data_IF_575668811788
#
_entry.id   IF_575668811788
#
_cell.length_a   1.000
_cell.length_b   1.000
_cell.length_c   1.000
_cell.angle_alpha   90.00
_cell.angle_beta   90.00
_cell.angle_gamma   90.00
#
_symmetry.space_group_name_H-M   'P 1'
#
loop_
_entity.id
_entity.type
_entity.pdbx_description
1 polymer ?
#
# COMPACT_ATOMS: atom_id res chain seq x y z
N UNK A 1 18.57 -9.14 -14.70
CA UNK A 1 17.61 -7.83 -14.07
C UNK A 1 17.23 -7.63 -12.74
N UNK A 2 16.30 -8.07 -11.49
CA UNK A 2 16.67 -7.85 -10.39
C UNK A 2 17.65 -8.17 -9.44
N UNK A 3 18.64 -9.14 -9.82
CA UNK A 3 20.00 -9.60 -9.20
C UNK A 3 21.35 -8.93 -9.84
N UNK A 4 20.81 -8.11 -10.70
CA UNK A 4 21.79 -7.11 -11.19
C UNK A 4 21.75 -5.74 -10.89
N UNK A 5 20.27 -5.17 -10.43
CA UNK A 5 20.34 -4.11 -9.97
C UNK A 5 20.79 -4.41 -8.26
N UNK A 6 20.01 -5.43 -7.68
CA UNK A 6 20.56 -5.97 -6.14
C UNK A 6 22.66 -5.84 -6.26
N UNK A 7 22.62 -5.94 -7.50
CA UNK A 7 24.54 -5.84 -7.49
C UNK A 7 24.90 -4.31 -6.80
N UNK A 8 24.45 -3.34 -7.25
CA UNK A 8 24.65 -2.33 -7.01
C UNK A 8 24.11 -1.17 -5.82
N UNK A 9 23.61 -1.73 -5.19
CA UNK A 9 23.42 -0.76 -4.00
C UNK A 9 25.20 -0.63 -3.21
N UNK A 10 25.38 0.19 -2.63
CA UNK A 10 26.46 0.46 -2.55
C UNK A 10 26.49 0.19 -1.35
N UNK A 11 27.59 -0.25 -0.06
CA UNK A 11 27.81 -1.40 0.96
C UNK A 11 27.54 -0.13 1.81
N UNK A 12 28.24 1.23 1.66
CA UNK A 12 28.00 2.12 2.62
C UNK A 12 26.20 2.41 3.13
N UNK A 13 25.44 2.24 1.66
CA UNK A 13 24.37 3.22 1.36
C UNK A 13 23.83 1.97 2.95
N UNK A 14 24.14 0.04 2.03
CA UNK A 14 23.62 -0.66 2.71
C UNK A 14 23.52 -0.87 4.59
N UNK A 15 24.52 -0.41 4.82
CA UNK A 15 24.87 -0.17 6.20
C UNK A 15 24.53 0.85 7.02
N UNK A 16 24.52 1.93 6.29
CA UNK A 16 24.24 3.12 7.19
C UNK A 16 22.07 2.90 7.10
N UNK A 17 21.70 2.32 5.72
CA UNK A 17 20.14 2.43 6.27
C UNK A 17 20.08 1.19 7.14
N UNK A 18 20.92 -0.13 7.17
CA UNK A 18 20.45 -1.04 8.25
C UNK A 18 20.47 -0.65 9.80
N UNK A 19 21.60 -0.05 10.11
CA UNK A 19 22.31 0.86 11.41
C UNK A 19 20.90 1.76 11.92
N UNK A 20 20.06 2.64 10.77
CA UNK A 20 19.33 3.44 11.33
C UNK A 20 17.46 2.65 11.17
N UNK A 21 17.62 1.00 10.73
CA UNK A 21 16.16 0.55 10.92
C UNK A 21 16.34 0.04 12.05
N UNK A 22 17.68 -0.49 12.60
CA UNK A 22 17.83 -1.45 13.49
C UNK A 22 17.04 -0.90 14.68
N UNK A 23 17.99 0.40 14.72
CA UNK A 23 17.76 1.97 16.30
C UNK A 23 16.63 1.93 15.94
N UNK A 24 15.50 2.35 14.83
CA UNK A 24 14.15 2.67 14.37
C UNK A 24 13.60 1.51 15.44
N UNK A 25 13.55 -0.20 14.85
CA UNK A 25 12.57 -1.20 15.29
C UNK A 25 13.12 -0.83 16.85
N UNK A 26 14.63 -0.73 17.18
CA UNK A 26 14.59 -1.09 19.53
C UNK A 26 13.97 0.56 19.39
N UNK A 27 13.18 1.37 19.34
CA UNK A 27 12.25 2.31 19.53
C UNK A 27 10.90 1.26 19.93
N UNK A 28 10.85 0.62 18.68
CA UNK A 28 9.51 -0.32 19.02
C UNK A 28 9.41 -1.50 19.99
N UNK A 29 10.67 -1.57 19.97
CA UNK A 29 10.79 -3.20 20.96
C UNK A 29 10.72 -2.25 22.78
N UNK A 30 11.44 -1.13 22.87
CA UNK A 30 11.53 -0.63 24.44
C UNK A 30 10.55 0.68 24.89
N UNK A 31 10.12 1.29 23.51
CA UNK A 31 9.56 2.25 24.42
C UNK A 31 7.79 1.93 24.12
N UNK A 32 7.21 1.82 25.51
CA UNK A 32 5.87 1.89 25.70
C UNK A 32 4.71 2.68 24.51
N UNK A 33 4.93 4.00 24.25
CA UNK A 33 3.94 4.73 23.37
C UNK A 33 4.43 3.83 21.94
N UNK A 34 5.17 3.17 21.70
CA UNK A 34 5.29 2.42 20.14
C UNK A 34 4.67 1.54 20.70
N UNK A 35 4.61 0.52 21.16
CA UNK A 35 3.83 -0.76 21.46
C UNK A 35 2.61 -0.32 21.65
N UNK A 36 2.18 0.48 22.26
CA UNK A 36 0.70 0.90 21.97
C UNK A 36 0.48 1.26 20.79
N UNK A 37 0.92 1.85 20.11
CA UNK A 37 0.88 2.42 18.84
C UNK A 37 0.98 1.27 17.71
N UNK A 38 1.96 0.29 18.28
CA UNK A 38 1.81 -1.34 17.80
C UNK A 38 0.72 -1.81 17.77
N UNK A 39 0.41 -1.90 18.76
CA UNK A 39 -1.20 -2.84 19.37
C UNK A 39 -1.91 -2.14 18.59
N UNK A 40 -2.55 -1.10 18.81
CA UNK A 40 -3.72 -0.14 18.34
C UNK A 40 -3.74 -0.81 16.32
N UNK A 41 -2.43 -0.18 15.98
CA UNK A 41 -2.54 -1.14 14.60
C UNK A 41 -3.38 -2.38 14.24
N UNK A 42 -2.70 -3.32 14.93
CA UNK A 42 -2.68 -4.85 15.05
C UNK A 42 -4.38 -4.84 14.87
N UNK A 43 -4.90 -3.98 15.92
CA UNK A 43 -6.01 -4.69 16.15
C UNK A 43 -6.61 -4.00 15.24
N UNK A 44 -6.83 -2.87 14.96
CA UNK A 44 -7.60 -2.06 13.65
C UNK A 44 -7.54 -3.02 12.50
N UNK A 45 -6.50 -3.43 12.02
CA UNK A 45 -5.98 -4.82 10.82
C UNK A 45 -6.92 -5.94 11.21
N UNK A 46 -6.68 -6.46 12.24
CA UNK A 46 -8.04 -7.33 12.63
C UNK A 46 -9.21 -7.71 12.27
N UNK A 47 -9.84 -6.24 12.78
CA UNK A 47 -11.28 -5.41 13.13
C UNK A 47 -11.34 -5.18 11.40
N UNK A 48 -10.86 -4.90 10.46
CA UNK A 48 -11.07 -4.61 9.19
C UNK A 48 -11.20 -5.99 8.47
N UNK A 49 -10.11 -7.07 9.12
CA UNK A 49 -10.13 -8.23 8.25
C UNK A 49 -11.97 -9.28 8.44
N UNK A 50 -11.96 -8.78 9.88
CA UNK A 50 -13.58 -9.22 10.38
C UNK A 50 -14.42 -8.75 9.33
N UNK A 51 -14.61 -7.57 9.67
CA UNK A 51 -15.52 -6.62 8.81
C UNK A 51 -15.39 -7.14 7.23
N UNK A 52 -14.56 -7.01 6.43
CA UNK A 52 -14.65 -7.40 5.06
C UNK A 52 -13.45 -8.39 4.51
N UNK A 53 -13.90 -9.50 5.31
CA UNK A 53 -13.19 -10.92 4.80
C UNK A 53 -13.03 -10.92 3.39
N UNK A 54 -12.05 -11.53 2.29
CA UNK A 54 -12.03 -11.59 1.12
C UNK A 54 -13.48 -11.98 0.24
N UNK A 55 -14.04 -13.47 1.34
CA UNK A 55 -15.40 -13.75 0.79
C UNK A 55 -16.50 -13.37 0.89
N UNK A 56 -16.53 -12.11 1.58
CA UNK A 56 -17.67 -10.91 1.52
C UNK A 56 -17.76 -10.36 0.49
N UNK A 57 -16.41 -9.80 -0.26
CA UNK A 57 -16.14 -8.93 -1.19
C UNK A 57 -17.19 -9.10 -2.25
N UNK A 58 -17.57 -10.23 -2.62
CA UNK A 58 -18.61 -10.38 -3.80
C UNK A 58 -20.04 -10.12 -3.79
N UNK A 59 -20.45 -10.40 -2.43
CA UNK A 59 -21.77 -10.13 -1.97
C UNK A 59 -22.10 -8.53 -0.99
N UNK A 60 -21.17 -8.04 -1.53
CA UNK A 60 -20.66 -6.38 -0.84
C UNK A 60 -21.63 -5.88 -1.53
N UNK A 61 -22.51 -4.89 -0.45
CA UNK A 61 -22.96 -3.93 -1.37
C UNK A 61 -22.87 -2.50 -1.49
N UNK A 62 -23.38 -1.42 -2.29
CA UNK A 62 -23.06 -0.50 -2.41
C UNK A 62 -22.69 0.68 -1.19
N UNK A 63 -23.87 -0.16 -0.33
CA UNK A 63 -23.64 0.71 1.16
C UNK A 63 -22.65 0.31 2.33
N UNK A 64 -22.42 -0.87 1.68
CA UNK A 64 -21.39 -1.11 2.81
C UNK A 64 -20.23 -1.22 2.25
N UNK A 65 -20.19 -0.47 0.90
CA UNK A 65 -18.60 -0.06 0.20
C UNK A 65 -18.61 1.51 0.56
N UNK A 66 -19.52 1.94 -0.24
CA UNK A 66 -19.45 3.39 -0.49
C UNK A 66 -19.55 4.65 1.29
N UNK A 67 -18.84 5.95 0.99
CA UNK A 67 -18.64 6.79 1.61
C UNK A 67 -20.00 7.16 2.70
N UNK A 68 -20.59 6.26 2.95
CA UNK A 68 -22.28 6.72 3.72
C UNK A 68 -22.01 6.67 5.04
N UNK A 69 -21.48 5.83 6.04
CA UNK A 69 -21.51 6.04 7.16
C UNK A 69 -19.82 5.15 7.83
N UNK A 70 -19.55 5.47 8.85
CA UNK A 70 -18.36 5.10 10.05
C UNK A 70 -18.13 3.93 10.01
N UNK A 71 -18.52 3.12 8.76
CA UNK A 71 -18.44 1.78 9.01
C UNK A 71 -18.10 1.23 7.44
N UNK A 72 -18.21 2.00 6.74
CA UNK A 72 -17.80 1.14 5.24
C UNK A 72 -16.56 1.27 4.68
N UNK A 73 -16.62 0.45 3.76
CA UNK A 73 -15.27 -0.02 3.39
C UNK A 73 -14.49 1.21 2.81
N UNK A 74 -14.81 2.10 2.38
CA UNK A 74 -13.63 3.54 2.25
C UNK A 74 -13.62 4.45 3.21
N UNK A 75 -14.71 4.26 4.35
CA UNK A 75 -14.23 4.94 5.56
C UNK A 75 -12.78 4.23 6.30
N UNK A 76 -13.02 3.03 5.98
CA UNK A 76 -11.79 1.78 6.54
C UNK A 76 -10.28 1.72 5.74
N UNK A 77 -10.83 2.12 4.54
CA UNK A 77 -9.63 2.23 3.92
C UNK A 77 -9.06 3.86 3.96
N UNK A 78 -9.43 5.26 3.84
CA UNK A 78 -9.06 6.42 4.23
C UNK A 78 -8.53 7.12 5.49
N UNK A 79 -9.59 6.59 6.84
CA UNK A 79 -9.78 7.06 8.22
C UNK A 79 -9.06 5.88 8.73
N UNK A 80 -9.83 4.30 9.19
CA UNK A 80 -9.49 4.07 10.23
C UNK A 80 -8.10 3.41 10.28
N UNK A 81 -7.60 3.16 9.43
CA UNK A 81 -6.23 2.32 8.18
C UNK A 81 -5.44 3.66 8.25
N UNK A 82 -5.53 4.90 8.57
CA UNK A 82 -4.52 6.12 7.93
C UNK A 82 -2.94 5.17 8.57
N UNK A 83 -2.76 5.49 9.43
CA UNK A 83 -1.62 4.72 10.12
C UNK A 83 -0.62 3.72 9.42
N UNK A 84 -1.65 2.85 8.69
CA UNK A 84 -1.03 1.61 7.34
C UNK A 84 -0.63 2.73 6.17
N UNK A 85 -0.03 4.26 6.05
CA UNK A 85 0.07 4.80 4.92
C UNK A 85 -1.53 5.68 4.64
N UNK A 86 -1.08 6.87 4.32
CA UNK A 86 -2.00 7.53 4.57
C UNK A 86 -2.40 7.49 3.30
N UNK A 87 -3.89 7.91 2.57
CA UNK A 87 -4.89 7.75 1.31
C UNK A 87 -5.80 9.45 1.70
N UNK A 88 -5.37 10.03 3.01
CA UNK A 88 -6.08 11.43 2.83
C UNK A 88 -5.98 12.12 2.02
N UNK A 89 -4.96 12.12 1.04
CA UNK A 89 -4.56 13.05 -0.06
C UNK A 89 -5.85 12.46 -1.33
N UNK A 90 -6.14 11.68 -0.95
CA UNK A 90 -7.58 11.35 -2.14
C UNK A 90 -9.17 11.98 -1.80
N UNK A 91 -9.33 13.16 -2.56
CA UNK A 91 -10.66 13.62 -2.09
C UNK A 91 -12.10 12.42 -2.24
N UNK A 92 -12.20 12.31 -1.50
CA UNK A 92 -13.69 11.26 -1.71
C UNK A 92 -15.10 11.71 -2.83
N UNK A 93 -14.76 11.66 -4.25
CA UNK A 93 -15.05 11.66 -5.11
C UNK A 93 -15.53 10.40 -6.25
N UNK A 94 -16.34 10.55 -6.90
CA UNK A 94 -16.54 9.28 -8.00
C UNK A 94 -15.29 9.10 -8.87
N UNK A 95 -14.45 10.15 -8.96
CA UNK A 95 -13.19 10.18 -9.82
C UNK A 95 -12.15 9.17 -9.40
N UNK A 96 -12.05 9.75 -7.88
CA UNK A 96 -11.01 8.79 -6.46
C UNK A 96 -11.80 7.37 -6.92
N UNK A 97 -13.05 7.13 -6.83
CA UNK A 97 -13.26 5.88 -5.91
C UNK A 97 -14.61 5.39 -6.44
N UNK A 98 -14.80 6.03 -8.05
CA UNK A 98 -15.73 5.13 -8.93
C UNK A 98 -17.33 5.36 -8.13
N UNK A 99 -17.78 5.27 -6.85
CA UNK A 99 -19.47 5.10 -6.55
C UNK A 99 -18.99 5.86 -5.56
N UNK A 100 -19.72 6.91 -4.76
CA UNK A 100 -19.77 7.45 -3.65
C UNK A 100 -20.89 7.97 -2.99
N UNK A 101 -21.00 8.33 -1.63
CA UNK A 101 -22.25 8.60 -1.39
C UNK A 101 -21.97 10.39 -0.92
N UNK A 102 -23.43 11.21 -1.71
CA UNK A 102 -23.14 12.81 -1.56
C UNK A 102 -24.13 13.15 -0.22
N UNK A 103 -23.76 13.02 0.70
CA UNK A 103 -24.71 13.71 1.84
C UNK A 103 -25.63 14.96 1.68
N UNK A 104 -24.87 16.02 1.03
CA UNK A 104 -25.75 16.95 0.56
C UNK A 104 -26.98 16.99 -0.68
N UNK A 105 -26.47 15.55 -1.21
CA UNK A 105 -27.52 15.62 -2.44
C UNK A 105 -28.58 14.43 -2.30
N UNK A 106 -27.96 13.55 -0.97
CA UNK A 106 -28.71 12.22 -0.67
C UNK A 106 -28.52 11.69 -1.44
N UNK A 107 -27.74 11.59 -2.47
CA UNK A 107 -27.32 10.07 -3.56
C UNK A 107 -26.42 9.66 -3.68
N UNK A 108 -26.21 8.49 -4.28
CA UNK A 108 -25.12 8.03 -4.28
C UNK A 108 -24.76 8.80 -6.10
N UNK A 109 -23.55 8.78 -6.24
CA UNK A 109 -22.55 9.73 -7.18
C UNK A 109 -21.68 8.84 -7.92
N UNK A 110 -21.88 8.16 -9.27
CA UNK A 110 -21.03 7.65 -9.78
C UNK A 110 -20.07 8.59 -11.07
N UNK A 111 -19.42 7.64 -12.23
CA UNK A 111 -18.81 8.33 -13.03
C UNK A 111 -20.26 7.91 -14.18
N UNK A 112 -19.99 9.25 -15.36
CA UNK A 112 -21.14 9.17 -15.95
C UNK A 112 -20.73 8.19 -17.30
N UNK A 113 -19.93 7.76 -17.31
CA UNK A 113 -19.26 6.25 -18.34
C UNK A 113 -20.29 5.74 -18.32
N UNK A 114 -21.07 5.15 -16.86
CA UNK A 114 -22.04 4.16 -16.39
C UNK A 114 -23.11 3.98 -16.83
N UNK A 115 -24.25 3.35 -17.13
CA UNK A 115 -25.56 3.69 -17.56
C UNK A 115 -26.39 4.08 -15.80
N UNK A 116 -25.86 3.40 -14.85
CA UNK A 116 -26.63 3.23 -13.76
C UNK A 116 -25.64 2.92 -12.43
N UNK A 117 -26.11 3.58 -11.18
CA UNK A 117 -25.58 3.08 -10.04
C UNK A 117 -24.93 1.53 -9.96
N UNK A 118 -25.72 0.21 -10.40
CA UNK A 118 -25.57 -1.03 -10.24
C UNK A 118 -24.69 -1.46 -11.34
N UNK A 119 -24.54 -0.56 -12.35
CA UNK A 119 -23.68 -1.08 -13.40
C UNK A 119 -22.30 -0.68 -12.67
N UNK A 120 -22.39 0.77 -12.35
CA UNK A 120 -20.77 1.15 -12.09
C UNK A 120 -20.27 0.31 -10.48
N UNK A 121 -21.30 0.09 -9.35
CA UNK A 121 -21.03 -0.69 -8.62
C UNK A 121 -20.56 -1.88 -8.80
N UNK A 122 -21.03 -3.07 -10.17
CA UNK A 122 -20.94 -4.23 -9.77
C UNK A 122 -19.38 -4.10 -10.70
N UNK A 123 -19.14 -3.41 -11.67
CA UNK A 123 -18.02 -3.39 -12.23
C UNK A 123 -16.77 -2.60 -11.32
N UNK A 124 -17.17 -1.94 -10.64
CA UNK A 124 -16.24 -1.52 -9.62
C UNK A 124 -15.96 -3.16 -8.37
N UNK A 125 -16.73 -3.54 -8.12
CA UNK A 125 -16.68 -4.76 -7.00
C UNK A 125 -15.67 -5.91 -7.45
N UNK A 126 -16.19 -5.87 -9.09
CA UNK A 126 -15.24 -7.20 -9.87
C UNK A 126 -13.98 -6.51 -10.12
N UNK A 127 -13.71 -5.39 -10.13
CA UNK A 127 -12.44 -4.97 -10.30
C UNK A 127 -11.32 -5.07 -9.03
N UNK A 128 -12.02 -4.82 -7.80
CA UNK A 128 -11.80 -4.76 -6.55
C UNK A 128 -11.50 -6.50 -6.62
N UNK A 129 -12.56 -7.09 -6.60
CA UNK A 129 -11.56 -8.86 -6.67
C UNK A 129 -10.79 -9.06 -7.38
N UNK A 130 -10.81 -8.59 -8.99
CA UNK A 130 -9.49 -9.02 -9.72
C UNK A 130 -8.40 -8.43 -9.65
N UNK A 131 -8.25 -6.95 -8.78
CA UNK A 131 -6.86 -7.20 -8.17
C UNK A 131 -6.83 -7.50 -6.80
N UNK A 132 -7.34 -7.67 -6.43
CA UNK A 132 -6.97 -8.94 -5.08
C UNK A 132 -6.41 -10.19 -5.67
N UNK A 133 -6.86 -10.50 -6.54
CA UNK A 133 -6.60 -12.23 -7.70
C UNK A 133 -5.36 -12.21 -8.05
N UNK A 134 -4.90 -10.86 -8.85
CA UNK A 134 -3.73 -11.08 -9.91
C UNK A 134 -2.36 -10.83 -8.57
N UNK A 135 -2.92 -10.60 -7.50
CA UNK A 135 -1.50 -10.15 -6.72
C UNK A 135 -1.68 -11.73 -5.84
N UNK A 136 -2.56 -12.54 -6.05
CA UNK A 136 -2.39 -13.98 -5.36
C UNK A 136 -1.05 -14.36 -6.45
N UNK A 137 0.08 -15.53 -5.35
CA UNK A 137 0.74 -16.24 -6.14
C UNK A 137 2.19 -15.60 -6.07
N UNK A 138 3.16 -15.86 -6.44
CA UNK A 138 4.53 -15.59 -6.49
C UNK A 138 4.69 -14.23 -7.04
N UNK A 139 3.93 -14.16 -8.47
CA UNK A 139 4.60 -13.86 -9.51
C UNK A 139 3.34 -12.59 -9.42
N UNK A 140 3.71 -11.29 -9.66
CA UNK A 140 2.42 -10.41 -10.17
C UNK A 140 1.68 -10.39 -11.73
N UNK A 141 0.73 -10.70 -11.82
CA UNK A 141 -0.31 -10.76 -12.74
C UNK A 141 -0.45 -9.47 -13.72
N UNK A 142 -0.80 -8.94 -14.55
CA UNK A 142 -1.07 -8.18 -15.37
C UNK A 142 -2.56 -7.94 -14.99
N UNK A 143 -3.02 -6.67 -14.58
CA UNK A 143 -4.41 -6.60 -14.15
C UNK A 143 -4.94 -5.45 -15.59
N UNK A 144 -6.31 -6.12 -16.09
CA UNK A 144 -6.88 -5.42 -17.24
C UNK A 144 -6.71 -4.13 -17.28
N UNK A 145 -6.06 -3.96 -18.53
CA UNK A 145 -6.53 -2.10 -18.85
C UNK A 145 -7.48 -1.56 -18.88
N UNK A 146 -8.85 -2.64 -18.82
CA UNK A 146 -10.17 -1.88 -18.32
C UNK A 146 -10.59 -1.75 -17.00
N UNK A 147 -9.28 -2.22 -16.34
CA UNK A 147 -10.03 -2.21 -14.93
C UNK A 147 -10.26 -0.92 -14.20
N UNK A 148 -10.72 -0.40 -13.35
CA UNK A 148 -11.30 0.85 -12.84
C UNK A 148 -10.05 1.29 -12.16
N UNK A 149 -9.01 0.27 -10.99
CA UNK A 149 -7.86 0.70 -10.03
C UNK A 149 -6.65 0.88 -10.91
N UNK A 150 -7.03 0.60 -11.81
CA UNK A 150 -5.55 0.39 -13.01
C UNK A 150 -4.66 2.05 -12.54
N UNK A 151 -5.30 2.62 -13.33
CA UNK A 151 -4.83 4.50 -12.62
C UNK A 151 -5.02 4.78 -11.15
N UNK A 152 -5.34 4.08 -10.64
CA UNK A 152 -5.44 4.57 -9.21
C UNK A 152 -4.63 4.71 -7.83
N UNK A 153 -3.77 4.70 -8.17
CA UNK A 153 -2.30 4.44 -7.41
C UNK A 153 -2.27 3.66 -6.19
N UNK A 154 -3.02 5.05 -5.76
CA UNK A 154 -3.32 5.60 -3.96
C UNK A 154 -4.19 3.97 -3.53
N UNK A 155 -5.28 3.87 -3.85
CA UNK A 155 -6.04 3.18 -3.22
C UNK A 155 -5.96 1.71 -4.39
N UNK A 156 -5.83 1.50 -5.44
CA UNK A 156 -5.10 0.51 -5.42
C UNK A 156 -4.00 -0.19 -4.71
N UNK A 157 -3.06 0.17 -4.47
CA UNK A 157 -1.78 0.07 -3.26
C UNK A 157 -2.50 -0.36 -2.45
N UNK A 158 -3.48 0.68 -1.58
CA UNK A 158 -3.52 0.55 0.05
C UNK A 158 -4.85 -0.98 -0.43
N UNK A 159 -5.78 -1.22 -1.18
CA UNK A 159 -6.35 -2.79 -1.14
C UNK A 159 -5.96 -3.93 -1.41
N UNK A 160 -4.64 -3.51 -2.17
CA UNK A 160 -3.32 -4.78 -2.38
C UNK A 160 -2.68 -4.57 -1.26
N UNK A 161 -2.05 -3.75 -0.38
CA UNK A 161 -1.72 -4.23 0.98
C UNK A 161 -2.01 -4.79 2.02
N UNK A 162 -3.54 -3.97 2.18
CA UNK A 162 -4.28 -4.77 2.99
C UNK A 162 -5.23 -6.38 2.76
N UNK A 163 -5.74 -6.86 1.36
CA UNK A 163 -5.36 -8.53 1.29
C UNK A 163 -4.09 -8.84 1.05
N UNK A 164 -3.33 -8.78 0.69
CA UNK A 164 -1.75 -9.36 1.15
C UNK A 164 -0.27 -8.38 1.57
N UNK A 165 -0.61 -8.45 3.07
CA UNK A 165 0.11 -7.27 3.84
C UNK A 165 1.14 -7.78 3.74
N UNK A 166 1.79 -9.68 3.61
CA UNK A 166 3.10 -9.83 3.53
C UNK A 166 3.76 -9.88 2.78
N UNK A 167 3.01 -9.57 1.20
CA UNK A 167 3.58 -8.89 -0.17
C UNK A 167 3.90 -7.77 -0.71
N UNK A 168 3.25 -6.47 -0.02
CA UNK A 168 3.09 -5.38 -0.23
C UNK A 168 3.63 -4.42 1.23
N UNK A 169 4.46 -3.41 1.06
CA UNK A 169 4.73 -2.00 2.29
C UNK A 169 3.50 -1.65 1.87
N UNK A 170 3.26 -0.34 2.73
CA UNK A 170 2.00 0.25 3.00
C UNK A 170 2.67 1.75 2.40
N UNK A 171 3.08 1.56 0.85
CA UNK A 171 3.70 2.64 0.22
C UNK A 171 3.42 2.64 -1.28
N UNK A 172 2.14 3.72 -1.06
CA UNK A 172 0.95 3.37 -2.62
C UNK A 172 1.18 4.77 -3.63
N UNK A 173 2.17 5.25 -3.16
CA UNK A 173 2.56 6.63 -4.07
C UNK A 173 3.25 6.18 -5.00
N UNK A 174 3.55 6.50 -6.32
CA UNK A 174 4.21 5.76 -7.31
C UNK A 174 5.63 7.01 -7.43
N UNK A 175 5.37 8.25 -6.84
CA UNK A 175 6.73 9.15 -6.45
C UNK A 175 7.31 8.60 -5.70
N UNK A 176 6.58 8.43 -4.65
CA UNK A 176 7.21 8.12 -3.24
C UNK A 176 7.92 6.79 -3.58
N UNK A 177 7.29 6.03 -3.91
CA UNK A 177 8.43 4.43 -4.56
C UNK A 177 9.17 4.72 -5.42
N UNK A 178 9.47 5.27 -6.47
CA UNK A 178 10.37 6.11 -7.02
C UNK A 178 11.80 6.56 -6.10
N UNK A 179 11.06 8.16 -5.55
CA UNK A 179 11.85 8.44 -4.64
C UNK A 179 12.67 7.76 -3.91
N UNK A 180 12.06 6.26 -2.99
CA UNK A 180 12.71 4.98 -1.94
C UNK A 180 13.94 4.69 -2.79
N UNK A 181 13.45 4.28 -3.86
CA UNK A 181 14.40 3.57 -5.52
C UNK A 181 15.78 4.17 -5.81
N UNK A 182 15.53 5.24 -5.77
CA UNK A 182 16.76 6.46 -6.23
C UNK A 182 17.78 6.81 -5.03
N UNK A 183 16.96 6.87 -3.78
CA UNK A 183 17.69 7.57 -2.80
C UNK A 183 18.16 6.03 -2.33
N UNK A 184 17.63 5.00 -2.39
CA UNK A 184 18.85 3.31 -2.14
C UNK A 184 19.79 3.27 -3.41
N UNK A 185 19.82 3.98 -4.38
CA UNK A 185 20.88 3.58 -5.44
C UNK A 185 20.64 2.94 -6.24
N UNK A 186 18.88 2.50 -6.54
CA UNK A 186 18.65 1.12 -7.36
C UNK A 186 18.01 1.88 -8.66
N UNK A 187 17.84 3.39 -8.77
CA UNK A 187 17.72 3.50 -10.38
C UNK A 187 18.45 5.04 -9.89
N UNK A 188 18.79 5.51 -11.16
CA UNK A 188 19.42 6.77 -11.66
C UNK A 188 18.56 7.91 -11.83
N UNK A 189 17.42 7.86 -11.89
CA UNK A 189 16.36 8.62 -11.92
C UNK A 189 14.63 8.67 -11.44
N UNK A 190 14.57 9.66 -11.51
CA UNK A 190 13.58 9.53 -10.49
C UNK A 190 12.38 10.08 -11.37
N UNK A 191 12.74 10.22 -12.77
CA UNK A 191 11.77 10.63 -14.05
C UNK A 191 10.65 8.95 -14.38
N UNK A 192 9.69 9.47 -14.54
CA UNK A 192 8.81 7.87 -14.64
C UNK A 192 8.72 7.63 -15.90
N UNK A 193 9.17 8.44 -17.12
CA UNK A 193 9.60 8.27 -17.96
C UNK A 193 10.19 7.08 -18.33
N UNK A 194 11.19 8.05 -17.64
CA UNK A 194 12.79 6.33 -17.20
C UNK A 194 12.82 5.43 -16.83
N UNK A 195 11.15 5.11 -15.91
CA UNK A 195 11.16 3.91 -15.41
C UNK A 195 10.99 2.50 -16.02
N UNK A 196 11.82 1.58 -16.10
CA UNK A 196 11.32 0.10 -16.68
C UNK A 196 10.13 -0.88 -15.97
N UNK A 197 9.77 0.56 -15.26
CA UNK A 197 7.78 0.07 -14.65
C UNK A 197 7.34 0.44 -14.60
N UNK A 198 6.83 1.57 -16.11
CA UNK A 198 5.92 1.98 -17.17
C UNK A 198 4.85 1.51 -17.12
N UNK A 199 4.52 0.26 -17.49
CA UNK A 199 3.25 -0.62 -17.68
C UNK A 199 2.02 -0.11 -17.10
N UNK A 200 1.46 -0.28 -17.81
CA UNK A 200 0.06 0.25 -17.45
C UNK A 200 -0.67 -0.66 -16.15
N UNK A 201 -1.83 -0.26 -15.36
CA UNK A 201 -2.24 -1.32 -14.59
C UNK A 201 -1.41 -1.88 -12.99
N UNK A 202 -0.07 -2.47 -13.44
CA UNK A 202 0.60 -2.88 -12.10
C UNK A 202 1.82 -2.30 -12.18
N UNK A 203 2.26 -1.43 -12.62
CA UNK A 203 3.61 -0.45 -12.43
C UNK A 203 3.90 -0.45 -11.21
N UNK A 204 3.12 0.54 -10.55
CA UNK A 204 2.97 0.86 -9.16
C UNK A 204 3.50 -0.38 -8.11
N UNK A 205 2.60 -1.50 -8.57
CA UNK A 205 2.65 -2.33 -7.46
C UNK A 205 4.17 -3.34 -7.56
N UNK A 206 4.77 -3.37 -9.31
CA UNK A 206 5.73 -3.96 -9.40
C UNK A 206 6.74 -3.25 -8.88
N UNK A 207 6.61 -1.73 -8.70
CA UNK A 207 7.65 -0.63 -7.48
C UNK A 207 7.82 -1.09 -6.84
N UNK A 208 6.43 -1.10 -5.95
CA UNK A 208 6.56 -1.33 -4.50
C UNK A 208 7.46 -3.06 -4.39
N UNK A 209 7.02 -4.04 -5.21
CA UNK A 209 7.45 -5.89 -5.03
C UNK A 209 9.16 -5.19 -5.02
N UNK A 210 9.43 -4.47 -5.90
CA UNK A 210 11.20 -4.04 -5.92
C UNK A 210 11.79 -3.40 -5.03
N UNK A 211 11.03 -2.24 -4.22
CA UNK A 211 11.34 -1.57 -2.86
C UNK A 211 11.23 -2.53 -1.85
N UNK A 212 10.30 -2.94 -2.00
CA UNK A 212 9.97 -4.60 -0.82
C UNK A 212 11.45 -5.52 -0.80
N UNK A 213 11.62 -5.68 -1.51
CA UNK A 213 12.88 -6.97 -2.20
C UNK A 213 13.80 -6.23 -1.88
N UNK A 214 14.25 -5.09 -2.33
CA UNK A 214 15.37 -4.40 -2.04
C UNK A 214 15.44 -4.32 -0.35
N UNK A 215 14.73 -3.92 0.38
CA UNK A 215 15.13 -3.87 2.14
C UNK A 215 14.76 -5.41 2.84
N UNK A 216 14.11 -6.20 1.77
CA UNK A 216 14.53 -7.78 2.83
C UNK A 216 15.90 -8.29 2.44
N UNK A 217 16.48 -7.39 1.04
CA UNK A 217 17.78 -8.17 0.94
C UNK A 217 18.99 -7.59 1.75
N UNK A 218 18.66 -6.05 2.49
CA UNK A 218 19.43 -5.08 3.16
C UNK A 218 19.27 -6.21 4.59
N UNK A 219 18.61 -6.39 5.30
CA UNK A 219 17.87 -7.25 6.41
C UNK A 219 18.45 -8.67 6.47
N UNK A 220 18.79 -8.96 4.58
CA UNK A 220 19.03 -10.80 4.89
C UNK A 220 20.47 -11.46 5.52
N UNK A 221 20.96 -9.95 6.18
CA UNK A 221 23.01 -10.51 6.61
C UNK A 221 22.22 -10.75 8.58
N UNK A 222 20.93 -10.23 8.72
CA UNK A 222 20.47 -10.46 10.29
C UNK A 222 20.89 -9.25 10.89
N UNK A 223 20.32 -8.58 11.69
CA UNK A 223 20.28 -8.12 12.66
C UNK A 223 21.44 -8.05 14.29
N UNK A 224 22.01 -7.59 14.66
CA UNK A 224 22.26 -7.69 15.74
C UNK A 224 21.84 -7.31 17.11
N UNK A 225 20.79 -7.16 17.27
CA UNK A 225 19.74 -7.42 17.93
C UNK A 225 18.60 -8.72 18.25
N UNK A 226 18.41 -9.86 18.71
CA UNK A 226 17.64 -10.91 18.63
C UNK A 226 16.26 -10.65 18.50
N UNK A 227 15.93 -9.61 19.63
CA UNK A 227 14.72 -8.94 19.69
C UNK A 227 14.23 -8.42 18.17
N UNK A 228 15.07 -7.31 17.86
CA UNK A 228 14.46 -6.53 16.43
C UNK A 228 14.62 -7.95 15.14
N UNK A 229 15.36 -8.81 15.18
CA UNK A 229 15.42 -10.24 14.39
C UNK A 229 14.12 -10.68 14.82
N UNK A 230 13.43 -11.18 15.62
CA UNK A 230 11.89 -11.40 16.05
C UNK A 230 11.17 -10.38 15.68
N UNK A 231 11.16 -9.64 15.46
CA UNK A 231 10.17 -8.42 15.53
C UNK A 231 10.32 -8.04 13.44
N UNK A 232 11.32 -7.61 12.96
CA UNK A 232 11.34 -8.28 11.77
C UNK A 232 11.01 -9.57 11.24
N UNK A 233 11.11 -10.77 11.51
CA UNK A 233 10.55 -12.25 10.94
C UNK A 233 9.01 -12.23 10.98
N UNK A 234 8.94 -10.80 12.24
CA UNK A 234 6.61 -10.82 12.43
C UNK A 234 6.34 -10.15 10.88
N UNK A 235 7.21 -9.90 10.51
CA UNK A 235 6.82 -9.34 9.04
C UNK A 235 5.69 -8.26 9.00
N UNK A 236 5.94 -7.61 10.25
CA UNK A 236 5.32 -6.34 10.08
C UNK A 236 5.52 -5.09 8.81
N UNK A 237 5.61 -5.26 7.66
CA UNK A 237 5.96 -4.49 6.68
C UNK A 237 5.33 -3.35 6.97
N UNK A 238 4.64 -2.78 7.80
CA UNK A 238 3.72 -0.77 7.82
C UNK A 238 5.18 -0.83 8.86
N UNK A 239 6.06 -1.12 9.74
CA UNK A 239 7.41 -1.16 10.36
C UNK A 239 7.86 0.12 9.33
N UNK A 240 8.32 -0.98 8.08
CA UNK A 240 9.24 -0.76 7.39
C UNK A 240 8.83 0.48 6.41
N UNK A 241 8.04 0.77 6.22
CA UNK A 241 6.73 1.81 6.05
C UNK A 241 6.71 3.13 6.67
N UNK A 242 6.92 2.95 7.47
CA UNK A 242 6.93 4.16 8.69
C UNK A 242 8.37 4.51 8.51
N UNK A 243 9.48 3.83 8.88
CA UNK A 243 10.66 3.98 8.88
C UNK A 243 10.94 4.95 7.52
N UNK A 244 10.95 4.46 6.29
CA UNK A 244 10.99 4.89 5.08
C UNK A 244 10.43 6.52 4.67
N UNK A 245 8.66 6.48 5.51
CA UNK A 245 8.45 7.85 5.48
C UNK A 245 8.96 8.57 6.80
N UNK A 246 10.04 8.67 7.78
CA UNK A 246 10.51 9.34 9.05
C UNK A 246 12.22 9.70 8.75
N UNK A 247 12.71 8.74 8.14
CA UNK A 247 13.91 8.30 8.16
C UNK A 247 14.41 9.18 6.63
N UNK A 248 13.42 8.84 5.13
CA UNK A 248 14.14 9.42 3.83
C UNK A 248 12.94 10.51 3.42
N UNK A 249 11.91 11.02 4.13
CA UNK A 249 10.51 12.34 4.24
C UNK A 249 10.84 13.00 2.80
N UNK A 250 9.60 11.38 1.95
CA UNK A 250 9.71 11.77 0.57
C UNK A 250 9.56 13.41 0.39
N UNK A 251 9.47 14.35 -0.74
CA UNK A 251 8.86 15.50 -0.80
C UNK A 251 7.25 15.85 -0.78
N UNK A 252 6.61 16.42 0.14
CA UNK A 252 5.34 17.13 0.26
C UNK A 252 4.79 17.01 -1.42
N UNK A 253 3.83 16.18 -1.83
CA UNK A 253 3.40 16.85 -2.92
C UNK A 253 2.15 17.52 -2.82
N UNK A 254 2.15 18.90 -4.17
CA UNK A 254 1.30 19.74 -3.75
C UNK A 254 0.47 19.12 -5.14
#
# INVERSE_FOLDING_TARGET
MINELQRKLDENVRLEFKNKMEEFLFEYINVQSKQDELRDILRKKAEFYRKFPRESLCSMTVEQYAYFERNSFIYWVVFELEKLGSTRSLFIDARNFTVVYNRNQQKYIYNQRFASLDDAWNKLRNDIIELIDVCDGNTLRALSSNNLLSNKYLLKGKIAYLYHPKKFLPIYNRAHLLYFLYELGIISSRNESDSPFSLPGTGSLRLNLLLKNIIYEIGRDGWNDPKVSDLWNSNYNFLIGIFLYKIMSPPRMR
#
